data_IF_320599595943
#
_entry.id   IF_320599595943
#
_cell.length_a   1.000
_cell.length_b   1.000
_cell.length_c   1.000
_cell.angle_alpha   90.00
_cell.angle_beta   90.00
_cell.angle_gamma   90.00
#
_symmetry.space_group_name_H-M   'P 1'
#
loop_
_entity.id
_entity.type
_entity.pdbx_description
1 polymer ?
#
# COMPACT_ATOMS: atom_id res chain seq x y z
N UNK A 1 32.84 -49.13 -41.84
CA UNK A 1 32.55 -47.78 -43.30
C UNK A 1 32.78 -45.97 -42.57
N UNK A 2 34.24 -45.80 -42.72
CA UNK A 2 35.76 -46.18 -43.42
C UNK A 2 36.77 -44.86 -42.43
N UNK A 3 37.86 -45.43 -42.61
CA UNK A 3 39.29 -44.23 -43.14
C UNK A 3 39.44 -43.11 -42.07
N UNK A 4 39.69 -43.17 -41.23
CA UNK A 4 41.05 -42.85 -41.46
C UNK A 4 41.26 -41.00 -41.51
N UNK A 5 42.41 -39.90 -41.49
CA UNK A 5 43.85 -40.16 -40.84
C UNK A 5 44.49 -38.91 -40.06
N UNK A 6 45.06 -38.42 -39.63
CA UNK A 6 46.80 -39.12 -40.06
C UNK A 6 47.81 -38.80 -38.29
N UNK A 7 48.82 -39.08 -38.51
CA UNK A 7 50.17 -38.82 -37.72
C UNK A 7 50.09 -37.23 -37.10
N UNK A 8 50.75 -37.47 -36.16
CA UNK A 8 51.76 -37.18 -35.80
C UNK A 8 52.63 -37.67 -34.65
N UNK A 9 54.45 -38.14 -34.78
CA UNK A 9 55.49 -38.48 -34.26
C UNK A 9 56.63 -37.63 -33.74
N UNK A 10 56.83 -37.55 -32.34
CA UNK A 10 57.66 -37.17 -31.72
C UNK A 10 58.50 -38.36 -31.09
N UNK A 11 59.95 -38.22 -32.09
CA UNK A 11 60.72 -39.60 -31.34
C UNK A 11 61.61 -38.94 -30.29
N UNK A 12 62.03 -39.59 -29.41
CA UNK A 12 62.64 -39.13 -28.13
C UNK A 12 63.92 -38.37 -28.40
N UNK A 13 64.55 -38.13 -27.05
CA UNK A 13 65.82 -38.47 -26.66
C UNK A 13 65.44 -38.84 -25.84
N UNK A 14 65.56 -40.21 -25.23
CA UNK A 14 66.38 -40.80 -24.11
C UNK A 14 67.58 -40.10 -23.22
N UNK A 15 67.95 -39.00 -21.92
CA UNK A 15 69.12 -39.01 -21.52
C UNK A 15 69.57 -39.02 -20.35
N UNK A 16 70.15 -40.90 -20.46
CA UNK A 16 70.26 -41.10 -19.51
C UNK A 16 72.15 -40.80 -19.25
N UNK A 17 71.43 -40.16 -17.83
CA UNK A 17 72.94 -39.72 -17.45
C UNK A 17 72.57 -40.03 -15.65
N UNK A 18 73.83 -41.35 -15.56
CA UNK A 18 73.85 -41.79 -14.66
C UNK A 18 74.25 -40.54 -13.55
N UNK A 19 73.76 -40.59 -12.10
CA UNK A 19 74.17 -40.08 -10.51
C UNK A 19 73.99 -41.27 -9.87
N UNK A 20 74.83 -41.61 -9.62
CA UNK A 20 75.22 -42.95 -8.41
C UNK A 20 74.86 -42.66 -7.28
N UNK A 21 73.93 -43.93 -6.59
CA UNK A 21 73.53 -43.93 -5.43
C UNK A 21 75.06 -43.88 -4.46
N UNK A 22 75.47 -42.98 -4.04
CA UNK A 22 76.45 -41.99 -3.03
C UNK A 22 75.20 -42.73 -1.44
N UNK A 23 74.68 -43.71 -1.22
CA UNK A 23 74.40 -43.77 0.27
C UNK A 23 75.57 -43.17 1.18
N UNK A 24 75.07 -41.53 1.55
CA UNK A 24 75.54 -41.28 2.96
C UNK A 24 74.27 -41.44 3.80
N UNK A 25 74.55 -42.17 5.12
CA UNK A 25 73.23 -41.91 5.79
C UNK A 25 72.87 -40.65 6.32
N UNK A 26 71.94 -40.02 5.83
CA UNK A 26 71.16 -38.58 6.59
C UNK A 26 71.07 -38.41 7.90
N UNK A 27 72.22 -38.24 8.74
CA UNK A 27 72.38 -38.45 10.08
C UNK A 27 71.42 -37.49 10.65
N UNK A 28 70.19 -37.67 10.55
CA UNK A 28 69.12 -37.22 11.31
C UNK A 28 69.49 -36.84 12.78
N UNK A 29 70.06 -35.41 12.68
CA UNK A 29 70.54 -34.66 14.38
C UNK A 29 69.16 -34.62 14.78
N UNK A 30 69.45 -35.30 15.92
CA UNK A 30 68.59 -35.31 17.42
C UNK A 30 68.56 -33.71 17.83
N UNK A 31 67.55 -32.91 17.36
CA UNK A 31 67.37 -32.01 18.02
C UNK A 31 67.63 -32.15 19.66
N UNK A 32 67.94 -30.90 20.11
CA UNK A 32 67.82 -31.01 21.69
C UNK A 32 66.45 -30.58 22.05
N UNK A 33 66.28 -30.86 23.27
CA UNK A 33 65.02 -31.18 23.94
C UNK A 33 64.18 -29.27 23.72
N UNK A 34 65.51 -28.53 24.13
CA UNK A 34 65.31 -27.21 23.81
C UNK A 34 65.01 -26.60 22.33
N UNK A 35 65.86 -27.22 20.83
CA UNK A 35 65.46 -26.95 20.01
C UNK A 35 64.25 -27.74 19.48
N UNK A 36 63.57 -28.31 20.31
CA UNK A 36 62.21 -29.12 19.99
C UNK A 36 60.94 -27.75 20.38
N UNK A 37 61.37 -27.66 22.01
CA UNK A 37 60.54 -26.55 22.32
C UNK A 37 60.75 -25.45 22.16
N UNK A 38 62.07 -24.70 21.44
CA UNK A 38 61.36 -22.91 20.48
C UNK A 38 60.94 -23.95 19.40
N UNK A 39 60.83 -24.46 18.69
CA UNK A 39 59.84 -24.84 17.55
C UNK A 39 58.49 -25.52 17.75
N UNK A 40 58.60 -25.97 18.73
CA UNK A 40 56.42 -25.89 19.37
C UNK A 40 56.21 -24.40 19.45
N UNK A 41 57.04 -23.53 20.48
CA UNK A 41 56.50 -22.25 20.13
C UNK A 41 56.62 -21.78 19.54
N UNK A 42 57.13 -21.06 18.20
CA UNK A 42 57.37 -20.85 17.48
C UNK A 42 56.01 -21.09 16.04
N UNK A 43 55.72 -23.10 16.41
CA UNK A 43 54.90 -23.21 15.99
C UNK A 43 53.75 -22.89 16.53
N UNK A 44 53.39 -22.49 17.74
CA UNK A 44 51.99 -21.85 18.50
C UNK A 44 51.76 -20.64 18.10
N UNK A 45 53.00 -20.12 17.89
CA UNK A 45 52.70 -18.16 17.29
C UNK A 45 52.51 -18.10 16.29
N UNK A 46 53.28 -18.90 15.23
CA UNK A 46 52.36 -18.75 13.79
C UNK A 46 50.94 -19.76 13.81
N UNK A 47 50.49 -20.55 14.66
CA UNK A 47 49.11 -21.08 14.62
C UNK A 47 48.11 -19.37 14.79
N UNK A 48 48.52 -18.84 16.53
CA UNK A 48 48.15 -17.76 16.89
C UNK A 48 47.76 -16.89 16.28
N UNK A 49 48.74 -16.28 15.31
CA UNK A 49 48.97 -15.23 14.02
C UNK A 49 47.72 -15.82 12.93
N UNK A 50 47.84 -16.98 12.22
CA UNK A 50 47.06 -17.38 11.14
C UNK A 50 45.61 -17.09 11.82
N UNK A 51 45.05 -17.69 12.73
CA UNK A 51 44.12 -17.17 13.62
C UNK A 51 43.30 -16.37 13.76
N UNK A 52 44.32 -15.64 14.47
CA UNK A 52 43.96 -13.98 14.39
C UNK A 52 43.77 -13.32 13.18
N UNK A 53 44.51 -13.58 11.91
CA UNK A 53 44.21 -12.95 10.76
C UNK A 53 42.71 -13.42 10.13
N UNK A 54 42.65 -14.83 10.20
CA UNK A 54 41.47 -15.22 10.01
C UNK A 54 40.08 -14.56 10.49
N UNK A 55 40.54 -14.89 11.89
CA UNK A 55 39.24 -14.38 12.76
C UNK A 55 38.95 -12.29 12.34
N UNK A 56 39.97 -11.67 12.16
CA UNK A 56 40.17 -10.58 11.90
C UNK A 56 39.50 -9.88 10.21
N UNK A 57 39.16 -11.43 9.33
CA UNK A 57 38.66 -11.15 8.06
C UNK A 57 37.31 -11.65 8.48
N UNK A 58 36.63 -12.16 9.19
CA UNK A 58 35.79 -12.31 9.65
C UNK A 58 34.68 -12.03 10.58
N UNK A 59 35.37 -11.33 11.41
CA UNK A 59 34.75 -9.71 12.18
C UNK A 59 34.86 -8.87 11.11
N UNK A 60 35.68 -8.47 10.00
CA UNK A 60 35.83 -7.36 8.74
C UNK A 60 34.67 -7.88 7.89
N UNK A 61 34.44 -9.11 7.93
CA UNK A 61 33.02 -9.33 6.96
C UNK A 61 31.63 -9.19 7.59
N UNK A 62 31.64 -9.80 8.71
CA UNK A 62 30.56 -9.55 9.61
C UNK A 62 30.18 -8.12 9.78
N UNK A 63 31.26 -6.84 9.49
CA UNK A 63 31.04 -5.29 9.68
C UNK A 63 30.35 -5.01 9.01
N UNK A 64 30.97 -5.28 7.10
CA UNK A 64 30.63 -4.96 6.18
C UNK A 64 28.83 -5.43 5.55
N UNK A 65 29.03 -7.09 6.30
CA UNK A 65 27.50 -7.56 6.12
C UNK A 65 26.59 -6.53 7.25
N UNK A 66 26.74 -6.35 8.01
CA UNK A 66 25.88 -5.16 9.26
C UNK A 66 25.29 -3.86 8.46
N UNK A 67 26.96 -3.22 7.57
CA UNK A 67 26.73 -2.22 6.97
C UNK A 67 25.37 -2.16 6.21
N UNK A 68 25.69 -2.90 4.99
CA UNK A 68 25.04 -3.75 4.07
C UNK A 68 23.13 -3.88 4.74
N UNK A 69 23.17 -5.19 5.87
CA UNK A 69 21.96 -4.79 6.25
C UNK A 69 21.33 -3.51 7.32
N UNK A 70 22.02 -2.48 7.57
CA UNK A 70 21.23 -1.13 7.46
C UNK A 70 21.27 -0.38 6.54
N UNK A 71 21.96 -0.18 5.71
CA UNK A 71 21.41 0.65 4.03
C UNK A 71 20.44 -0.54 3.58
N UNK A 72 20.41 -1.69 3.43
CA UNK A 72 19.12 -2.54 3.24
C UNK A 72 17.89 -2.06 4.00
N UNK A 73 18.02 -2.22 5.37
CA UNK A 73 17.16 -2.02 6.28
C UNK A 73 16.84 -0.36 6.02
N UNK A 74 17.40 0.36 5.93
CA UNK A 74 16.89 1.86 5.72
C UNK A 74 16.34 2.20 4.70
N UNK A 75 16.72 1.96 3.44
CA UNK A 75 16.36 1.81 2.42
C UNK A 75 14.65 0.98 2.19
N UNK A 76 14.48 0.16 2.61
CA UNK A 76 13.18 -0.46 2.65
C UNK A 76 12.49 0.48 3.66
N UNK A 77 12.83 0.69 5.06
CA UNK A 77 12.44 1.89 5.83
C UNK A 77 11.82 2.99 5.10
N UNK A 78 12.74 3.50 4.34
CA UNK A 78 12.48 4.90 3.49
C UNK A 78 11.57 4.79 2.64
N UNK A 79 11.60 3.81 1.93
CA UNK A 79 10.51 3.60 0.79
C UNK A 79 8.74 2.89 1.61
N UNK A 80 9.24 2.33 2.83
CA UNK A 80 7.67 2.21 3.47
C UNK A 80 7.46 2.98 4.02
N UNK A 81 8.00 4.24 3.88
CA UNK A 81 7.98 5.41 4.80
C UNK A 81 7.17 6.71 3.71
N UNK A 82 7.91 6.44 2.28
CA UNK A 82 7.07 7.40 1.27
C UNK A 82 6.12 6.90 0.90
N UNK A 83 5.61 5.08 1.39
CA UNK A 83 4.43 4.89 0.85
C UNK A 83 3.05 4.97 2.03
N UNK A 84 3.61 5.25 3.30
CA UNK A 84 2.48 5.32 4.50
C UNK A 84 2.25 6.77 4.22
N UNK A 85 3.18 7.93 3.96
CA UNK A 85 2.78 9.45 3.83
C UNK A 85 1.93 9.25 2.70
N UNK A 86 0.99 8.54 3.00
CA UNK A 86 -0.40 8.68 2.07
C UNK A 86 -1.62 9.94 2.53
N UNK A 87 -1.51 10.93 2.34
CA UNK A 87 -2.21 12.12 2.88
C UNK A 87 -3.53 11.74 3.36
N UNK A 88 -3.73 11.63 4.20
CA UNK A 88 -4.96 11.46 5.10
C UNK A 88 -6.03 11.52 4.12
N UNK A 89 -6.98 10.26 3.99
CA UNK A 89 -7.95 11.14 3.05
C UNK A 89 -8.99 12.03 4.15
N UNK A 90 -8.89 13.18 3.33
CA UNK A 90 -10.49 13.96 4.19
C UNK A 90 -11.59 14.84 3.51
N UNK A 91 -12.44 15.21 4.80
CA UNK A 91 -13.79 15.41 3.93
C UNK A 91 -13.59 16.89 4.84
N UNK A 92 -13.73 17.68 3.98
CA UNK A 92 -13.84 19.03 4.31
C UNK A 92 -15.87 19.42 3.81
N UNK A 93 -16.49 19.67 4.91
CA UNK A 93 -17.80 20.04 5.13
C UNK A 93 -17.98 21.87 5.31
N UNK A 94 -18.21 22.59 4.34
CA UNK A 94 -18.08 24.11 4.05
C UNK A 94 -19.23 25.21 4.15
N UNK A 95 -19.35 26.04 4.61
CA UNK A 95 -20.49 27.20 4.37
C UNK A 95 -20.00 27.90 3.05
N UNK A 96 -21.28 28.80 2.63
CA UNK A 96 -20.79 29.45 1.73
C UNK A 96 -19.61 30.14 1.59
N UNK A 97 -19.19 30.65 2.52
CA UNK A 97 -18.19 30.83 3.25
C UNK A 97 -17.00 30.57 3.31
N UNK A 98 -16.72 29.54 3.54
CA UNK A 98 -15.41 28.59 3.85
C UNK A 98 -15.35 28.36 4.88
N UNK A 99 -16.00 28.89 5.60
CA UNK A 99 -16.41 28.02 7.29
C UNK A 99 -16.32 26.66 7.33
N UNK A 100 -15.45 25.76 7.90
CA UNK A 100 -15.72 24.06 7.91
C UNK A 100 -16.84 24.25 9.17
N UNK A 101 -17.83 23.54 8.89
CA UNK A 101 -18.75 23.21 9.53
C UNK A 101 -18.70 21.63 10.31
N UNK A 102 -18.17 20.80 9.44
CA UNK A 102 -18.20 19.33 9.65
C UNK A 102 -16.72 18.68 8.88
N UNK A 103 -16.20 17.81 9.54
CA UNK A 103 -14.42 17.45 9.11
C UNK A 103 -14.33 16.17 9.59
N UNK A 104 -14.08 15.01 8.57
CA UNK A 104 -13.80 13.90 8.85
C UNK A 104 -12.82 13.35 8.67
N UNK A 105 -12.28 11.98 8.67
CA UNK A 105 -10.41 11.45 8.32
C UNK A 105 -10.86 9.89 7.54
N UNK A 106 -10.43 9.27 7.16
CA UNK A 106 -9.35 8.55 6.93
C UNK A 106 -10.74 7.12 6.79
N UNK A 107 -11.06 6.41 7.70
CA UNK A 107 -11.47 5.57 7.70
C UNK A 107 -13.18 5.83 8.12
N UNK A 108 -13.57 7.52 8.22
CA UNK A 108 -14.77 7.96 8.19
C UNK A 108 -15.31 8.37 7.25
N UNK A 109 -14.22 8.46 6.09
CA UNK A 109 -14.49 9.05 4.52
C UNK A 109 -14.55 8.09 3.53
N UNK A 110 -13.34 7.71 3.57
CA UNK A 110 -13.07 6.10 2.78
C UNK A 110 -13.06 5.33 3.25
N UNK A 111 -14.41 3.94 2.71
CA UNK A 111 -14.68 2.86 3.07
C UNK A 111 -14.91 2.16 2.14
N UNK A 112 -13.57 0.80 2.21
CA UNK A 112 -13.00 0.19 0.79
C UNK A 112 -12.70 0.72 -0.26
N UNK A 113 -12.00 1.97 -0.38
CA UNK A 113 -11.65 2.49 -0.90
C UNK A 113 -12.76 3.66 -2.16
N UNK A 114 -14.40 3.32 -1.67
CA UNK A 114 -15.09 4.78 -2.11
C UNK A 114 -15.33 5.80 -1.12
N UNK A 115 -15.25 6.60 -1.38
CA UNK A 115 -15.22 8.32 -0.59
C UNK A 115 -17.00 8.21 -0.55
N UNK A 116 -17.56 8.11 0.90
CA UNK A 116 -18.73 8.40 1.90
C UNK A 116 -19.07 9.95 2.05
N UNK A 117 -19.79 9.98 2.68
CA UNK A 117 -19.94 11.00 3.79
C UNK A 117 -21.77 10.41 5.01
N UNK A 118 -20.73 10.68 6.35
CA UNK A 118 -21.65 10.78 7.16
C UNK A 118 -23.35 11.39 7.18
N UNK A 119 -24.38 10.98 7.61
CA UNK A 119 -25.80 11.14 7.41
C UNK A 119 -25.70 12.94 8.91
N UNK A 120 -24.98 12.55 9.60
CA UNK A 120 -24.39 13.91 10.81
C UNK A 120 -23.59 14.58 10.10
N UNK A 121 -22.63 14.67 8.93
CA UNK A 121 -21.94 16.04 8.45
C UNK A 121 -22.77 16.13 7.22
N UNK A 122 -23.75 15.60 6.74
CA UNK A 122 -25.01 15.77 5.92
C UNK A 122 -25.56 16.79 6.39
N UNK A 123 -26.42 16.49 7.73
CA UNK A 123 -27.15 17.18 8.33
C UNK A 123 -26.54 18.54 8.39
N UNK A 124 -25.07 18.90 8.64
CA UNK A 124 -24.47 20.35 8.56
C UNK A 124 -24.77 21.19 7.48
N UNK A 125 -25.09 20.07 6.27
CA UNK A 125 -25.53 21.13 5.06
C UNK A 125 -26.81 21.50 4.91
N UNK A 126 -27.74 20.43 5.02
CA UNK A 126 -28.97 20.69 5.12
C UNK A 126 -30.17 20.18 6.52
N UNK A 127 -30.90 20.40 6.33
CA UNK A 127 -32.22 20.69 7.92
C UNK A 127 -32.89 18.81 6.98
N UNK A 128 -32.78 17.85 7.92
CA UNK A 128 -33.64 16.19 7.57
C UNK A 128 -33.80 15.86 8.54
N UNK A 129 -34.77 14.79 8.56
CA UNK A 129 -34.98 13.54 9.67
C UNK A 129 -34.98 12.35 8.92
N UNK A 130 -34.27 11.34 9.84
CA UNK A 130 -34.06 10.29 9.28
C UNK A 130 -35.41 9.34 9.91
N UNK A 131 -36.04 8.71 9.68
CA UNK A 131 -37.03 7.70 9.64
C UNK A 131 -37.04 6.10 9.40
N UNK A 132 -37.45 5.40 10.05
CA UNK A 132 -36.94 4.10 9.80
C UNK A 132 -37.15 3.33 10.69
N UNK A 133 -36.48 1.86 10.09
CA UNK A 133 -35.91 0.73 11.59
C UNK A 133 -34.35 0.88 10.81
N UNK A 134 -33.88 -0.28 11.55
CA UNK A 134 -32.55 -1.29 11.65
C UNK A 134 -32.08 -1.29 10.16
N UNK A 135 -33.23 -1.55 9.09
CA UNK A 135 -32.91 -2.20 8.19
C UNK A 135 -33.56 -1.38 6.64
N UNK A 136 -34.40 -0.44 7.51
CA UNK A 136 -34.65 0.20 6.15
C UNK A 136 -35.10 1.86 6.85
N UNK A 137 -34.69 3.01 5.63
CA UNK A 137 -34.19 4.17 6.47
C UNK A 137 -34.69 4.84 5.47
N UNK A 138 -35.81 6.32 6.15
CA UNK A 138 -35.95 7.21 4.83
C UNK A 138 -35.55 8.26 5.39
N UNK A 139 -34.79 9.10 4.40
CA UNK A 139 -34.37 10.83 4.84
C UNK A 139 -35.52 11.79 4.28
N UNK A 140 -35.83 12.88 4.96
CA UNK A 140 -37.07 13.73 4.40
C UNK A 140 -36.59 15.47 4.71
N UNK A 141 -36.43 16.07 3.40
CA UNK A 141 -35.49 17.19 3.86
C UNK A 141 -36.64 18.04 3.99
N UNK A 142 -36.86 18.89 4.73
CA UNK A 142 -37.89 19.96 5.67
C UNK A 142 -37.65 20.88 4.53
N UNK A 143 -37.15 21.83 4.10
CA UNK A 143 -36.90 23.25 3.12
C UNK A 143 -37.79 22.35 1.67
N UNK A 144 -38.02 20.81 0.95
CA UNK A 144 -38.64 20.45 -0.22
C UNK A 144 -39.24 19.82 -0.67
N UNK A 145 -39.93 19.35 0.97
CA UNK A 145 -40.46 17.94 1.27
C UNK A 145 -40.67 16.76 0.05
N UNK A 146 -38.77 16.92 -0.06
CA UNK A 146 -38.05 15.54 -0.80
C UNK A 146 -38.15 14.25 0.18
N UNK A 147 -37.38 13.23 -0.12
CA UNK A 147 -37.28 12.21 0.43
C UNK A 147 -36.12 11.28 -1.02
N UNK A 148 -35.25 10.42 0.47
CA UNK A 148 -34.18 9.50 -0.12
C UNK A 148 -34.52 8.02 0.66
N UNK A 149 -35.58 7.00 0.14
CA UNK A 149 -35.48 5.92 1.12
C UNK A 149 -33.95 4.97 0.76
N UNK A 150 -33.37 4.10 1.76
CA UNK A 150 -32.56 2.98 1.25
C UNK A 150 -32.51 2.28 2.45
N UNK A 151 -31.98 1.01 1.74
CA UNK A 151 -31.92 -0.15 2.77
C UNK A 151 -30.61 -0.12 3.26
N UNK A 152 -30.67 -1.10 4.30
CA UNK A 152 -28.95 -1.39 4.78
C UNK A 152 -28.17 -2.77 4.03
N UNK A 153 -27.00 -1.79 3.48
CA UNK A 153 -25.69 -2.50 2.74
C UNK A 153 -26.81 -2.81 0.82
N UNK A 154 -27.27 -1.41 0.73
CA UNK A 154 -27.76 -2.09 -0.62
C UNK A 154 -27.49 -0.84 -1.18
N UNK A 155 -27.22 -1.48 -2.67
CA UNK A 155 -27.12 -0.57 -3.48
C UNK A 155 -28.07 0.46 -4.41
N UNK A 156 -29.24 0.25 -3.90
CA UNK A 156 -30.66 -0.36 -4.40
C UNK A 156 -30.89 1.51 -3.63
N UNK A 157 -31.79 2.33 -3.83
CA UNK A 157 -32.22 3.57 -3.80
C UNK A 157 -33.83 3.95 -3.60
N UNK A 158 -34.45 4.62 -3.68
CA UNK A 158 -35.54 5.66 -3.68
C UNK A 158 -35.13 6.79 -3.67
N UNK A 159 -35.29 7.67 -4.60
CA UNK A 159 -35.61 9.48 -4.35
C UNK A 159 -36.90 9.59 -5.37
N UNK A 160 -37.49 10.43 -3.89
CA UNK A 160 -38.85 11.16 -4.53
C UNK A 160 -39.75 9.77 -5.10
N UNK A 161 -39.38 8.72 -4.46
CA UNK A 161 -40.44 6.92 -4.95
C UNK A 161 -39.48 6.34 -6.04
N UNK A 162 -38.72 7.04 -6.82
CA UNK A 162 -38.00 6.39 -7.93
C UNK A 162 -37.06 5.57 -7.78
N UNK A 163 -36.89 4.38 -8.15
CA UNK A 163 -35.96 3.63 -8.24
C UNK A 163 -34.22 3.85 -8.47
N UNK A 164 -33.14 4.12 -7.99
CA UNK A 164 -31.98 4.41 -8.25
C UNK A 164 -30.92 3.64 -7.89
N UNK A 165 -29.84 2.65 -8.21
CA UNK A 165 -28.67 2.03 -8.24
C UNK A 165 -27.69 3.05 -8.39
N UNK A 166 -26.71 2.83 -7.08
CA UNK A 166 -25.39 3.42 -6.86
C UNK A 166 -24.43 2.15 -7.15
N UNK A 167 -23.42 2.82 -7.58
CA UNK A 167 -22.04 1.90 -7.88
C UNK A 167 -21.61 1.14 -6.10
N UNK A 168 -21.95 1.76 -4.82
CA UNK A 168 -21.57 1.12 -3.43
C UNK A 168 -22.95 1.58 -2.66
N UNK A 169 -22.97 0.54 -1.83
CA UNK A 169 -23.81 0.33 -1.00
C UNK A 169 -24.16 1.69 0.27
N UNK A 170 -24.94 2.17 0.79
CA UNK A 170 -25.33 2.36 2.03
C UNK A 170 -24.76 1.91 3.11
N UNK A 171 -23.64 1.88 3.76
CA UNK A 171 -23.61 1.28 4.95
C UNK A 171 -24.34 1.88 6.02
N UNK A 172 -24.63 0.77 7.24
CA UNK A 172 -25.34 0.87 8.25
C UNK A 172 -24.33 0.97 9.32
N UNK A 173 -23.90 1.66 10.43
CA UNK A 173 -22.26 1.43 11.60
C UNK A 173 -23.29 2.11 12.38
N UNK A 174 -22.93 2.92 13.17
CA UNK A 174 -23.57 4.02 14.60
C UNK A 174 -23.71 5.12 13.50
N UNK A 175 -23.61 5.34 12.34
CA UNK A 175 -24.18 6.16 11.52
C UNK A 175 -24.67 5.61 10.40
N UNK A 176 -25.45 6.58 9.29
CA UNK A 176 -25.41 5.96 7.87
C UNK A 176 -24.90 6.88 7.30
N UNK A 177 -23.81 5.99 6.23
CA UNK A 177 -22.69 6.11 5.15
C UNK A 177 -22.96 6.04 3.62
N UNK A 178 -23.18 7.13 3.17
CA UNK A 178 -23.99 7.76 2.05
C UNK A 178 -22.42 7.66 1.07
N UNK A 179 -22.63 6.78 0.06
CA UNK A 179 -21.65 7.71 -0.88
C UNK A 179 -21.64 8.81 -1.48
N UNK A 180 -20.47 8.93 -1.58
CA UNK A 180 -20.56 10.91 -2.40
C UNK A 180 -21.02 10.80 -4.00
N UNK A 181 -21.44 9.73 -4.52
CA UNK A 181 -21.61 9.36 -5.74
C UNK A 181 -23.22 9.79 -5.86
N UNK A 182 -24.37 9.63 -4.64
CA UNK A 182 -25.37 10.07 -4.46
C UNK A 182 -25.69 11.72 -4.76
N UNK A 183 -24.65 12.21 -3.83
CA UNK A 183 -25.03 13.56 -3.74
C UNK A 183 -24.30 14.00 -4.92
N UNK A 184 -23.68 13.90 -5.69
CA UNK A 184 -23.06 14.10 -6.96
C UNK A 184 -24.01 14.36 -8.12
N UNK A 185 -24.06 12.66 -7.86
CA UNK A 185 -25.26 12.62 -9.10
C UNK A 185 -27.08 13.28 -8.85
N UNK A 186 -27.35 13.49 -7.67
CA UNK A 186 -28.68 14.01 -7.46
C UNK A 186 -28.75 14.80 -6.79
N UNK A 187 -28.00 15.69 -6.01
CA UNK A 187 -28.57 16.89 -5.30
C UNK A 187 -28.06 17.93 -6.75
N UNK A 188 -28.85 18.58 -6.65
CA UNK A 188 -28.66 20.18 -6.73
C UNK A 188 -28.21 20.81 -5.41
N UNK A 189 -27.65 22.20 -5.92
CA UNK A 189 -27.00 23.14 -5.09
C UNK A 189 -25.90 22.64 -4.25
N UNK A 190 -25.42 21.35 -4.56
CA UNK A 190 -24.28 21.21 -4.00
C UNK A 190 -23.38 21.29 -4.78
N UNK A 191 -21.91 21.80 -4.59
CA UNK A 191 -20.69 21.64 -5.19
C UNK A 191 -20.07 20.20 -4.11
N UNK A 192 -19.63 20.12 -5.05
CA UNK A 192 -18.20 18.66 -4.76
C UNK A 192 -17.21 19.00 -5.28
N UNK A 193 -16.11 19.34 -4.80
CA UNK A 193 -14.67 18.96 -5.42
C UNK A 193 -13.74 17.99 -4.79
N UNK A 194 -13.61 17.00 -5.50
CA UNK A 194 -12.89 15.76 -4.77
C UNK A 194 -11.43 15.72 -5.37
N UNK A 195 -9.88 15.90 -4.90
CA UNK A 195 -9.22 15.64 -5.35
C UNK A 195 -9.25 13.94 -5.20
N UNK A 196 -8.25 13.57 -6.24
CA UNK A 196 -8.30 12.10 -5.94
C UNK A 196 -6.57 11.74 -5.56
N UNK A 197 -5.88 12.76 -6.07
CA UNK A 197 -4.71 12.40 -5.86
C UNK A 197 -4.26 12.81 -4.25
N UNK A 198 -4.54 14.12 -3.88
CA UNK A 198 -4.38 14.33 -2.47
C UNK A 198 -5.58 14.02 -1.35
N UNK A 199 -6.72 12.70 -1.98
CA UNK A 199 -7.56 12.29 -1.21
C UNK A 199 -8.84 13.26 -0.63
N UNK A 200 -8.38 14.82 -1.07
CA UNK A 200 -9.25 15.95 -0.57
C UNK A 200 -10.75 16.15 -0.66
N UNK A 201 -11.92 15.78 -0.28
CA UNK A 201 -13.20 16.15 -0.93
C UNK A 201 -13.72 17.34 -0.20
N UNK A 202 -14.18 18.26 -0.63
CA UNK A 202 -14.69 19.47 -0.09
C UNK A 202 -16.02 19.16 -0.69
N UNK A 203 -17.03 19.91 0.27
CA UNK A 203 -18.63 19.58 0.02
C UNK A 203 -19.14 21.11 0.38
N UNK A 204 -19.83 21.94 -0.48
CA UNK A 204 -20.43 23.02 -0.42
C UNK A 204 -22.04 22.97 -0.24
N UNK A 205 -22.88 23.91 0.16
CA UNK A 205 -24.25 24.06 -0.51
C UNK A 205 -24.54 25.34 -0.59
N UNK A 206 -25.54 25.33 -1.28
CA UNK A 206 -26.39 26.71 -1.68
C UNK A 206 -27.65 25.95 -1.17
N UNK A 207 -28.14 26.54 -0.16
CA UNK A 207 -29.33 25.89 0.74
C UNK A 207 -30.48 26.64 0.11
N UNK A 208 -30.69 27.57 -0.72
CA UNK A 208 -31.84 28.47 -1.22
C UNK A 208 -31.93 27.50 -2.89
N UNK A 209 -30.76 26.79 -3.25
CA UNK A 209 -30.74 26.42 -4.70
C UNK A 209 -30.56 24.49 -4.05
N UNK A 210 -31.51 24.34 -2.66
CA UNK A 210 -31.23 22.63 -2.74
C UNK A 210 -32.50 22.16 -3.65
N UNK A 211 -32.29 21.02 -4.45
CA UNK A 211 -33.78 20.22 -4.61
C UNK A 211 -32.91 18.79 -5.08
N UNK A 212 -33.70 17.40 -5.53
CA UNK A 212 -33.23 16.25 -5.75
C UNK A 212 -33.67 16.31 -7.84
N UNK A 213 -32.61 16.05 -8.16
CA UNK A 213 -33.12 15.98 -9.85
C UNK A 213 -33.62 15.08 -10.25
N UNK A 214 -34.29 13.61 -9.33
CA UNK A 214 -35.46 13.31 -9.78
C UNK A 214 -36.33 13.87 -9.15
N UNK A 215 -37.06 15.23 -9.54
CA UNK A 215 -38.09 15.46 -9.49
C UNK A 215 -39.17 14.92 -10.39
N UNK A 216 -40.56 14.88 -10.48
CA UNK A 216 -41.39 14.68 -11.23
C UNK A 216 -42.17 15.85 -11.24
N UNK A 217 -42.21 16.22 -12.66
CA UNK A 217 -43.06 17.61 -12.86
C UNK A 217 -44.53 17.32 -12.42
N UNK A 218 -45.61 17.56 -11.59
CA UNK A 218 -46.91 17.03 -11.70
C UNK A 218 -47.51 17.27 -12.80
N UNK A 219 -47.55 16.68 -13.52
CA UNK A 219 -48.16 17.35 -14.93
C UNK A 219 -49.69 17.62 -14.61
N UNK A 220 -50.69 18.00 -14.66
CA UNK A 220 -52.06 18.35 -14.52
C UNK A 220 -51.99 19.63 -15.74
N UNK A 221 -51.79 19.28 -17.17
CA UNK A 221 -52.06 19.75 -17.90
C UNK A 221 -52.94 18.68 -18.46
N UNK A 222 -54.37 18.65 -18.13
CA UNK A 222 -55.72 17.82 -18.42
C UNK A 222 -55.70 17.87 -20.28
N UNK A 223 -55.81 17.10 -20.84
CA UNK A 223 -55.45 16.88 -22.28
C UNK A 223 -57.00 17.33 -22.89
N UNK A 224 -57.23 17.93 -23.26
CA UNK A 224 -58.31 18.92 -23.78
C UNK A 224 -59.21 17.69 -24.83
N UNK A 225 -60.45 17.17 -24.57
CA UNK A 225 -61.09 16.00 -24.94
C UNK A 225 -62.40 16.67 -24.49
N UNK A 226 -63.44 16.55 -25.97
CA UNK A 226 -64.80 17.59 -26.22
C UNK A 226 -65.73 17.03 -25.78
N UNK A 227 -66.77 17.26 -25.47
CA UNK A 227 -68.44 17.11 -25.46
C UNK A 227 -68.61 18.64 -25.62
N UNK A 228 -69.66 19.22 -26.44
CA UNK A 228 -70.80 18.31 -27.22
C UNK A 228 -72.15 19.23 -27.61
#
# INVERSE_FOLDING_TARGET
>A
MGSENNTNRGYAPQNTHNIAHSGAPKRVRRLTPEEIEERRLKAEERRRERRATFIARLIFGGIVYLLCCLVIFGFTASVYFWSTESELAELNIVDAKGKTLYEAKDEEFIINNVPYVSATGLAALYDFTLAGDKTRVSMHFHNVDESISFTKDSTGVYINGHPVRLTAPIIFTDDYYIPLELIRNYFLGVTIIYDSEEGVATLSADREAFALKLHSPTGTETPNQLKG
#
